data_IF_481240536431
#
_entry.id   IF_481240536431
#
_cell.length_a   1.000
_cell.length_b   1.000
_cell.length_c   1.000
_cell.angle_alpha   90.00
_cell.angle_beta   90.00
_cell.angle_gamma   90.00
#
_symmetry.space_group_name_H-M   'P 1'
#
loop_
_entity.id
_entity.type
_entity.pdbx_description
1 polymer ?
#
# COMPACT_ATOMS: atom_id res chain seq x y z
N UNK A 1 5.21 22.01 -15.98
CA UNK A 1 5.46 20.88 -16.87
C UNK A 1 7.26 20.37 -16.69
N UNK A 2 7.66 19.34 -16.07
CA UNK A 2 8.87 18.92 -15.77
C UNK A 2 9.40 17.55 -16.52
N UNK A 3 10.36 18.11 -17.33
CA UNK A 3 10.64 17.45 -18.46
C UNK A 3 11.05 15.73 -18.23
N UNK A 4 10.60 14.87 -18.80
CA UNK A 4 11.05 13.62 -19.02
C UNK A 4 12.32 13.22 -19.37
N UNK A 5 13.45 13.92 -18.88
CA UNK A 5 15.14 14.10 -19.52
C UNK A 5 15.44 12.22 -18.39
N UNK A 6 15.98 12.08 -19.25
CA UNK A 6 16.71 10.74 -18.66
C UNK A 6 17.67 11.21 -17.89
N UNK A 7 17.53 11.60 -16.30
CA UNK A 7 18.17 11.60 -15.33
C UNK A 7 19.40 10.47 -15.61
N UNK A 8 20.73 11.04 -15.52
CA UNK A 8 22.03 10.22 -15.44
C UNK A 8 22.16 9.88 -14.04
N UNK A 9 22.11 8.79 -13.24
CA UNK A 9 22.91 8.73 -11.83
C UNK A 9 24.39 8.96 -11.90
N UNK A 10 24.54 10.01 -11.14
CA UNK A 10 26.17 10.33 -11.30
C UNK A 10 26.82 9.31 -9.52
N UNK A 11 27.85 9.56 -9.23
CA UNK A 11 28.33 8.89 -8.10
C UNK A 11 28.10 9.86 -7.04
N UNK A 12 27.83 11.17 -7.64
CA UNK A 12 27.44 12.32 -6.37
C UNK A 12 25.86 12.11 -6.08
N UNK A 13 24.86 12.25 -6.88
CA UNK A 13 24.06 11.84 -6.29
C UNK A 13 23.81 10.47 -6.06
N UNK A 14 24.30 9.97 -6.16
CA UNK A 14 24.02 8.11 -5.01
C UNK A 14 24.30 8.71 -3.99
N UNK A 15 25.64 9.69 -3.46
CA UNK A 15 25.97 9.51 -2.04
C UNK A 15 24.88 10.11 -1.37
N UNK A 16 24.11 11.27 -2.47
CA UNK A 16 23.40 12.09 -1.70
C UNK A 16 21.96 11.33 -1.32
N UNK A 17 21.46 10.45 -2.07
CA UNK A 17 20.28 9.74 -2.13
C UNK A 17 20.84 8.72 -0.72
N UNK A 18 22.52 7.97 -0.82
CA UNK A 18 22.22 7.42 0.55
C UNK A 18 22.34 7.95 1.90
N UNK A 19 22.51 9.21 1.71
CA UNK A 19 22.47 10.06 3.12
C UNK A 19 21.21 10.59 3.32
N UNK A 20 20.33 10.78 2.08
CA UNK A 20 18.91 11.16 2.63
C UNK A 20 18.01 9.90 2.90
N UNK A 21 18.21 8.41 2.77
CA UNK A 21 17.70 7.94 2.74
C UNK A 21 18.14 7.01 4.47
N UNK A 22 19.75 7.24 4.77
CA UNK A 22 19.86 6.90 6.22
C UNK A 22 19.46 8.01 6.89
N UNK A 23 19.35 9.43 6.80
CA UNK A 23 18.15 10.00 7.32
C UNK A 23 16.61 9.80 7.63
N UNK A 24 15.68 8.68 7.40
CA UNK A 24 14.62 8.18 7.08
C UNK A 24 13.79 9.12 6.36
N UNK A 25 14.61 9.75 5.50
CA UNK A 25 13.41 11.01 4.42
C UNK A 25 12.85 9.90 3.27
N UNK A 26 11.34 10.67 3.82
CA UNK A 26 10.47 9.96 2.73
C UNK A 26 10.89 9.85 1.13
N UNK A 27 10.84 9.34 0.16
CA UNK A 27 10.65 9.25 -1.02
C UNK A 27 10.71 9.90 -2.17
N UNK A 28 9.00 10.62 -1.35
CA UNK A 28 8.51 11.77 -1.78
C UNK A 28 9.48 12.89 -1.67
N UNK A 29 9.89 13.32 -0.52
CA UNK A 29 10.71 14.42 -0.52
C UNK A 29 12.16 14.54 -0.92
N UNK A 30 12.64 13.69 -0.75
CA UNK A 30 14.02 12.90 -2.28
C UNK A 30 13.85 12.93 -3.41
N UNK A 31 12.97 12.92 -4.00
CA UNK A 31 12.39 13.15 -5.44
C UNK A 31 12.40 14.76 -5.62
N UNK A 32 11.49 15.51 -4.89
CA UNK A 32 11.41 16.91 -5.31
C UNK A 32 12.88 17.28 -4.98
N UNK A 33 13.58 17.04 -3.67
CA UNK A 33 14.87 17.72 -3.50
C UNK A 33 16.28 17.26 -4.64
N UNK A 34 16.08 16.30 -5.15
CA UNK A 34 16.72 16.02 -6.07
C UNK A 34 16.10 16.43 -7.78
N UNK A 35 14.97 17.06 -7.45
CA UNK A 35 14.47 17.06 -9.01
C UNK A 35 13.96 16.14 -9.89
N UNK A 36 13.63 15.12 -9.14
CA UNK A 36 13.92 13.65 -10.38
C UNK A 36 12.11 13.36 -9.94
N UNK A 37 11.72 12.20 -10.84
CA UNK A 37 10.90 11.32 -10.46
C UNK A 37 10.55 10.88 -9.81
N UNK A 38 9.54 10.34 -8.53
CA UNK A 38 9.55 9.54 -7.71
C UNK A 38 10.03 8.48 -7.70
N UNK A 39 9.89 7.66 -9.45
CA UNK A 39 9.89 6.07 -9.96
C UNK A 39 11.24 5.96 -10.32
N UNK A 40 12.14 7.20 -10.75
CA UNK A 40 13.24 6.84 -10.79
C UNK A 40 14.05 6.43 -9.22
N UNK A 41 13.56 7.13 -8.24
CA UNK A 41 14.34 7.27 -6.54
C UNK A 41 14.21 5.58 -6.27
N UNK A 42 12.93 5.34 -6.61
CA UNK A 42 12.59 3.91 -5.91
C UNK A 42 13.56 3.12 -6.44
N UNK A 43 13.52 2.78 -7.87
CA UNK A 43 13.96 2.02 -8.91
C UNK A 43 15.61 2.47 -8.06
N UNK A 44 16.16 3.70 -8.08
CA UNK A 44 17.38 3.64 -7.78
C UNK A 44 18.51 2.81 -6.17
N UNK A 45 16.97 2.96 -5.46
CA UNK A 45 17.27 2.56 -3.78
C UNK A 45 17.30 1.33 -4.26
N UNK A 46 16.10 0.35 -4.90
CA UNK A 46 16.32 -0.97 -5.01
C UNK A 46 17.43 -1.23 -5.80
N UNK A 47 18.25 -0.64 -6.69
CA UNK A 47 19.31 -1.03 -7.69
C UNK A 47 20.97 -1.45 -6.74
N UNK A 48 20.67 0.17 -5.44
CA UNK A 48 21.49 0.25 -5.10
C UNK A 48 21.95 -0.72 -3.28
N UNK A 49 20.71 -1.42 -3.40
CA UNK A 49 20.16 -2.49 -2.15
C UNK A 49 20.19 -1.47 -0.79
N UNK A 50 19.72 -0.39 -1.15
CA UNK A 50 19.65 0.79 0.20
C UNK A 50 18.71 0.13 1.00
N UNK A 51 18.42 -1.12 1.83
CA UNK A 51 17.76 -1.42 2.68
C UNK A 51 17.76 -0.54 3.76
N UNK A 52 16.57 0.58 3.86
CA UNK A 52 15.78 1.63 4.78
C UNK A 52 16.09 0.68 5.69
N UNK A 53 17.25 0.57 6.46
CA UNK A 53 16.59 -0.42 7.84
C UNK A 53 16.09 0.04 9.18
N UNK A 54 15.30 0.98 8.71
CA UNK A 54 13.78 1.52 9.20
C UNK A 54 12.82 1.99 8.52
N UNK A 55 12.82 1.61 7.18
CA UNK A 55 11.25 1.65 6.81
C UNK A 55 10.41 0.15 7.46
N UNK A 56 9.96 0.28 8.49
CA UNK A 56 8.87 -0.15 9.10
C UNK A 56 7.76 0.02 8.27
N UNK A 57 7.46 -1.27 7.58
CA UNK A 57 6.18 -1.62 7.32
C UNK A 57 4.57 -0.54 7.61
N UNK A 58 4.85 0.58 7.24
CA UNK A 58 3.76 1.05 7.99
C UNK A 58 2.76 0.84 7.35
N UNK A 59 2.04 -0.52 7.44
CA UNK A 59 0.75 -0.75 7.18
C UNK A 59 -0.45 0.14 7.41
N UNK A 60 -0.16 1.12 5.97
CA UNK A 60 -1.10 1.70 5.75
C UNK A 60 -3.08 1.49 6.02
N UNK A 61 -2.67 1.81 7.54
CA UNK A 61 -4.41 1.58 8.04
C UNK A 61 -5.37 2.46 7.38
N UNK A 62 -5.95 2.37 6.04
CA UNK A 62 -6.33 2.42 5.44
C UNK A 62 -7.46 3.66 6.68
N UNK A 63 -7.55 4.80 6.71
CA UNK A 63 -8.68 5.57 7.71
C UNK A 63 -9.98 5.43 7.50
N UNK A 64 -10.91 4.98 8.47
CA UNK A 64 -11.81 4.31 8.68
C UNK A 64 -13.49 4.63 7.46
N UNK A 65 -13.40 5.91 7.43
CA UNK A 65 -13.84 6.90 6.22
C UNK A 65 -13.70 6.03 4.73
N UNK A 66 -12.85 5.37 4.54
CA UNK A 66 -13.00 4.64 3.66
C UNK A 66 -13.24 3.01 3.22
N UNK A 67 -14.83 3.42 3.72
CA UNK A 67 -15.80 2.09 4.14
C UNK A 67 -15.05 1.63 2.48
N UNK A 68 -14.30 0.16 2.53
CA UNK A 68 -13.74 -0.68 1.17
C UNK A 68 -15.03 -0.48 0.39
N UNK A 69 -14.74 -0.20 -0.52
CA UNK A 69 -15.64 -0.55 -1.76
C UNK A 69 -16.28 -1.70 -1.86
N UNK A 70 -16.05 -2.80 -1.36
CA UNK A 70 -16.46 -4.42 -1.19
C UNK A 70 -17.65 -4.11 0.12
N UNK A 71 -17.23 -3.48 0.99
CA UNK A 71 -18.25 -3.34 1.70
C UNK A 71 -19.96 -2.84 1.28
N UNK A 72 -19.43 -1.39 0.89
CA UNK A 72 -20.78 -0.97 0.35
C UNK A 72 -21.75 -1.70 -1.27
N UNK A 73 -20.69 -2.72 -1.36
CA UNK A 73 -21.47 -4.10 -2.46
C UNK A 73 -22.47 -4.20 -2.02
N UNK A 74 -21.79 -5.04 -0.91
CA UNK A 74 -22.54 -6.34 -0.30
C UNK A 74 -23.48 -6.15 1.06
N UNK A 75 -23.69 -4.63 1.46
CA UNK A 75 -24.43 -4.57 2.36
C UNK A 75 -24.05 -4.94 3.49
N UNK A 76 -22.98 -5.62 4.02
CA UNK A 76 -22.85 -5.44 5.57
C UNK A 76 -21.20 -5.67 5.16
N UNK A 77 -20.52 -5.86 6.67
CA UNK A 77 -19.26 -5.88 7.29
C UNK A 77 -18.82 -7.21 7.75
N UNK A 78 -17.97 -7.69 6.72
CA UNK A 78 -17.31 -9.00 7.43
C UNK A 78 -16.35 -8.72 8.19
N UNK A 79 -16.26 -9.14 9.52
CA UNK A 79 -15.05 -8.97 11.06
C UNK A 79 -14.03 -10.04 10.10
N UNK A 80 -12.71 -9.45 10.32
CA UNK A 80 -11.46 -9.50 9.81
C UNK A 80 -11.08 -11.45 10.23
N UNK A 81 -11.64 -11.44 11.66
CA UNK A 81 -11.17 -12.43 12.18
C UNK A 81 -12.06 -14.21 11.58
N UNK A 82 -13.30 -13.44 10.84
CA UNK A 82 -14.60 -14.23 10.17
C UNK A 82 -14.20 -14.00 8.29
N UNK A 83 -12.89 -13.41 8.09
CA UNK A 83 -12.77 -12.61 6.79
C UNK A 83 -12.35 -14.24 6.04
N UNK A 84 -11.29 -15.43 6.28
CA UNK A 84 -10.77 -16.71 5.96
C UNK A 84 -11.78 -17.32 5.88
N UNK A 85 -13.04 -18.10 6.90
CA UNK A 85 -14.36 -19.02 6.82
C UNK A 85 -15.07 -17.95 5.63
N UNK A 86 -15.60 -16.99 5.53
CA UNK A 86 -16.01 -16.08 4.54
C UNK A 86 -15.73 -16.44 3.10
N UNK A 87 -14.69 -16.02 2.55
CA UNK A 87 -14.02 -16.72 1.56
C UNK A 87 -13.89 -18.36 1.12
N UNK A 88 -13.65 -19.16 2.15
CA UNK A 88 -13.56 -21.09 2.00
C UNK A 88 -15.26 -20.63 1.48
N UNK A 89 -16.36 -20.43 2.44
CA UNK A 89 -17.71 -20.40 1.67
C UNK A 89 -17.61 -20.21 0.57
N UNK A 90 -17.47 -18.69 -0.10
CA UNK A 90 -17.55 -18.82 -1.35
C UNK A 90 -16.94 -19.79 -2.52
N UNK A 91 -15.52 -20.15 -2.04
CA UNK A 91 -15.16 -20.80 -2.70
C UNK A 91 -15.56 -22.10 -2.82
N UNK A 92 -16.22 -22.79 -1.70
CA UNK A 92 -17.08 -23.83 -2.17
C UNK A 92 -18.52 -24.08 -2.93
N UNK A 93 -18.84 -22.47 -3.27
CA UNK A 93 -20.27 -22.07 -3.61
C UNK A 93 -21.20 -22.13 -3.14
N UNK A 94 -20.72 -21.77 -2.15
CA UNK A 94 -21.74 -21.38 -1.01
C UNK A 94 -22.30 -19.62 -0.99
N UNK A 95 -23.56 -18.98 -1.23
CA UNK A 95 -23.96 -18.05 -1.96
C UNK A 95 -23.62 -16.67 -0.95
N UNK A 96 -23.59 -15.58 -1.49
CA UNK A 96 -23.35 -14.55 -0.33
C UNK A 96 -23.94 -14.73 1.12
N UNK A 97 -25.89 -14.59 0.94
CA UNK A 97 -26.29 -14.71 1.98
C UNK A 97 -26.12 -15.49 2.61
N UNK A 98 -25.93 -17.10 2.03
CA UNK A 98 -25.91 -18.19 3.23
C UNK A 98 -24.53 -18.20 4.01
N UNK A 99 -23.73 -17.56 3.03
CA UNK A 99 -22.48 -17.27 3.75
C UNK A 99 -21.95 -16.52 5.23
N UNK A 100 -22.85 -15.38 4.96
CA UNK A 100 -23.20 -14.40 5.74
C UNK A 100 -24.43 -15.17 7.22
N UNK A 101 -25.15 -15.55 7.04
CA UNK A 101 -25.98 -16.44 7.73
C UNK A 101 -25.43 -17.40 8.21
N UNK A 102 -24.54 -18.09 7.56
CA UNK A 102 -23.48 -19.27 8.87
C UNK A 102 -22.62 -18.84 9.42
N UNK A 103 -22.26 -17.43 8.96
CA UNK A 103 -21.16 -16.95 10.31
C UNK A 103 -21.71 -15.94 10.94
N UNK A 104 -23.00 -15.34 11.17
CA UNK A 104 -24.10 -14.99 11.44
C UNK A 104 -23.44 -13.09 11.66
N UNK A 105 -22.99 -12.91 10.38
CA UNK A 105 -22.65 -11.43 10.16
C UNK A 105 -23.89 -10.87 10.10
N UNK A 106 -24.14 -9.60 10.93
CA UNK A 106 -25.53 -8.97 10.28
C UNK A 106 -25.18 -7.77 9.66
N UNK A 107 -26.36 -7.58 8.69
CA UNK A 107 -26.99 -7.27 7.83
C UNK A 107 -26.36 -5.07 8.38
N UNK A 108 -25.47 -4.53 7.45
CA UNK A 108 -25.56 -2.86 7.86
C UNK A 108 -27.59 -2.74 7.97
N UNK A 109 -28.51 -1.81 8.16
CA UNK A 109 -29.20 -0.83 8.13
C UNK A 109 -29.10 0.05 7.28
N UNK A 110 -29.85 -0.05 6.14
CA UNK A 110 -29.37 0.72 4.93
C UNK A 110 -29.57 2.17 4.93
#
# INVERSE_FOLDING_TARGET
MVGTGNLIWTAELDRELRSLVRKNTPTRTIANLLGVHRIQVIRRIKKLELTADNAGEKVFEAPPHIQSYKTSRRGFYVPPHQEAAYYDLLKSGVSIDEARKRLRIKKQPK
#
